data_IF_469557433391
#
_entry.id   IF_469557433391
#
_cell.length_a   1.000
_cell.length_b   1.000
_cell.length_c   1.000
_cell.angle_alpha   90.00
_cell.angle_beta   90.00
_cell.angle_gamma   90.00
#
_symmetry.space_group_name_H-M   'P 1'
#
loop_
_entity.id
_entity.type
_entity.pdbx_description
1 polymer ?
#
# COMPACT_ATOMS: atom_id res chain seq x y z
N UNK A 1 -13.04 -10.71 -6.33
CA UNK A 1 -11.69 -9.96 -6.13
C UNK A 1 -11.69 -11.63 -4.96
N UNK A 2 -10.42 -12.36 -5.09
CA UNK A 2 -10.46 -13.35 -3.86
C UNK A 2 -9.51 -13.35 -3.15
N UNK A 3 -9.71 -13.43 -1.97
CA UNK A 3 -8.77 -13.28 -1.02
C UNK A 3 -7.16 -13.16 -1.37
N UNK A 4 -6.99 -14.35 -2.04
CA UNK A 4 -5.59 -14.38 -2.54
C UNK A 4 -4.84 -13.11 -3.56
N UNK A 5 -5.41 -12.38 -3.86
CA UNK A 5 -5.17 -11.36 -4.49
C UNK A 5 -4.92 -10.33 -3.78
N UNK A 6 -4.96 -10.34 -2.14
CA UNK A 6 -4.73 -9.15 -1.00
C UNK A 6 -3.13 -9.68 -0.79
N UNK A 7 -2.96 -10.64 -1.03
CA UNK A 7 -1.69 -11.31 0.53
C UNK A 7 -0.68 -10.73 -0.63
N UNK A 8 -0.53 -10.40 -1.73
CA UNK A 8 0.76 -9.78 -2.37
C UNK A 8 0.50 -8.08 -1.60
N UNK A 9 -0.50 -7.24 -1.27
CA UNK A 9 -0.66 -5.66 -1.00
C UNK A 9 -0.36 -5.86 0.52
N UNK A 10 -0.90 -6.73 1.18
CA UNK A 10 -0.79 -7.17 2.44
C UNK A 10 0.84 -7.45 2.76
N UNK A 11 1.55 -8.01 2.02
CA UNK A 11 2.85 -8.37 2.00
C UNK A 11 3.47 -7.08 1.82
N UNK A 12 3.16 -6.58 1.15
CA UNK A 12 4.30 -5.02 0.95
C UNK A 12 3.67 -3.96 2.18
N UNK A 13 2.33 -3.53 1.98
CA UNK A 13 1.48 -2.59 2.99
C UNK A 13 2.20 -2.93 4.51
N UNK A 14 2.14 -3.85 5.24
CA UNK A 14 2.61 -4.47 6.43
C UNK A 14 3.58 -4.22 6.60
N UNK A 15 4.51 -4.50 6.07
CA UNK A 15 6.30 -4.42 6.56
C UNK A 15 6.87 -2.83 6.33
N UNK A 16 6.17 -2.42 4.88
CA UNK A 16 6.05 -0.74 4.72
C UNK A 16 5.92 -0.19 5.79
N UNK A 17 4.26 -0.13 6.68
CA UNK A 17 3.92 0.34 7.37
C UNK A 17 4.68 0.20 8.49
N UNK A 18 5.28 -1.01 9.28
CA UNK A 18 5.65 -1.27 10.36
C UNK A 18 7.17 -0.76 10.62
N UNK A 19 7.73 -0.83 9.60
CA UNK A 19 9.53 -0.09 9.47
C UNK A 19 9.38 1.66 9.16
N UNK A 20 8.05 2.09 8.46
CA UNK A 20 8.24 3.27 8.11
C UNK A 20 7.55 3.85 9.39
N UNK A 21 6.31 3.53 9.69
CA UNK A 21 5.95 3.98 11.45
C UNK A 21 6.54 3.79 12.44
N UNK A 22 7.03 2.97 12.27
CA UNK A 22 7.35 1.95 13.79
C UNK A 22 9.37 2.37 14.06
N UNK A 23 9.67 2.55 13.11
CA UNK A 23 11.12 2.40 13.27
C UNK A 23 11.73 3.69 12.39
N UNK A 24 11.47 4.36 11.72
CA UNK A 24 11.99 5.46 10.73
C UNK A 24 11.85 6.57 11.48
N UNK A 25 10.42 6.79 11.01
CA UNK A 25 9.42 7.93 11.64
C UNK A 25 9.82 8.23 13.21
N UNK A 26 9.49 7.68 14.27
CA UNK A 26 9.12 7.97 15.35
C UNK A 26 11.15 8.54 15.72
N UNK A 27 12.01 7.72 15.27
CA UNK A 27 13.49 8.08 15.72
C UNK A 27 13.97 9.26 14.97
N UNK A 28 13.01 10.07 13.86
CA UNK A 28 13.48 11.09 13.45
C UNK A 28 12.98 12.47 14.46
N UNK A 29 13.91 13.57 14.62
CA UNK A 29 13.48 15.01 15.62
C UNK A 29 12.62 15.36 15.04
N UNK A 30 11.49 14.94 14.47
CA UNK A 30 10.21 15.41 13.90
C UNK A 30 8.63 14.28 14.18
N UNK A 31 8.97 14.08 15.42
CA UNK A 31 8.00 13.06 16.09
C UNK A 31 6.68 13.95 16.19
N UNK A 32 6.14 13.70 14.87
CA UNK A 32 4.58 14.37 14.97
C UNK A 32 4.33 13.91 13.14
N UNK A 33 2.51 14.48 13.00
CA UNK A 33 2.28 14.52 11.65
C UNK A 33 2.82 15.50 10.82
N UNK A 34 4.28 15.18 10.42
CA UNK A 34 5.17 16.00 9.29
C UNK A 34 4.57 15.60 8.15
N UNK A 35 5.42 16.80 7.50
CA UNK A 35 5.26 16.52 6.22
C UNK A 35 5.42 14.83 5.68
N UNK A 36 6.81 14.53 6.10
CA UNK A 36 7.58 12.63 5.79
C UNK A 36 6.49 12.23 6.30
N UNK A 37 5.88 12.18 7.09
CA UNK A 37 4.07 11.45 7.67
C UNK A 37 3.64 10.74 6.79
N UNK A 38 3.03 12.43 6.53
CA UNK A 38 1.96 12.54 4.97
C UNK A 38 2.77 12.20 3.92
N UNK A 39 3.16 12.34 3.62
CA UNK A 39 4.12 12.40 2.34
C UNK A 39 4.30 10.85 2.05
N UNK A 40 5.18 9.93 3.46
CA UNK A 40 4.56 8.47 3.33
C UNK A 40 3.65 7.73 3.36
N UNK A 41 2.26 8.38 3.97
CA UNK A 41 1.19 7.35 4.11
C UNK A 41 0.17 8.09 2.47
N UNK A 42 0.68 8.70 2.08
CA UNK A 42 0.06 9.49 0.41
C UNK A 42 0.99 8.33 -0.37
N UNK A 43 2.09 7.77 -0.80
CA UNK A 43 2.78 7.16 -1.66
C UNK A 43 2.18 5.53 -1.00
N UNK A 44 2.11 5.33 0.26
CA UNK A 44 1.18 3.89 0.45
C UNK A 44 0.00 3.89 0.45
N UNK A 45 -0.64 4.72 0.65
CA UNK A 45 -2.49 4.80 -0.36
C UNK A 45 -2.52 4.93 -1.99
N UNK A 46 -1.52 5.32 -2.77
CA UNK A 46 -1.45 5.79 -4.08
C UNK A 46 -0.90 4.22 -4.74
N UNK A 47 0.16 3.73 -3.86
CA UNK A 47 0.56 2.11 -4.32
C UNK A 47 -0.31 1.11 -4.26
N UNK A 48 -1.51 1.09 -2.81
CA UNK A 48 -2.50 0.45 -2.88
C UNK A 48 -3.39 0.52 -3.67
N UNK A 49 -4.34 1.74 -3.99
CA UNK A 49 -5.13 2.15 -4.85
C UNK A 49 -4.56 1.68 -6.79
N UNK A 50 -3.32 1.45 -6.80
CA UNK A 50 -2.86 1.53 -7.93
C UNK A 50 -2.67 0.15 -8.41
N UNK A 51 -2.12 -0.93 -7.07
CA UNK A 51 -2.59 -2.54 -7.31
C UNK A 51 -3.87 -2.89 -7.36
N UNK A 52 -4.91 -2.15 -6.79
CA UNK A 52 -6.39 -2.88 -6.17
C UNK A 52 -6.93 -2.35 -8.03
N UNK A 53 -6.57 -0.95 -8.93
CA UNK A 53 -6.91 -0.89 -9.77
C UNK A 53 -6.69 -1.61 -11.36
N UNK A 54 -4.74 -1.78 -11.20
CA UNK A 54 -4.04 -3.36 -11.59
C UNK A 54 -4.90 -4.44 -11.43
N UNK A 55 -5.03 -5.28 -10.65
CA UNK A 55 -5.84 -6.16 -10.41
C UNK A 55 -7.00 -6.15 -10.87
N UNK A 56 -8.36 -4.93 -10.55
CA UNK A 56 -9.30 -5.25 -11.11
C UNK A 56 -9.49 -5.28 -12.78
N UNK A 57 -8.63 -4.28 -13.24
CA UNK A 57 -8.39 -4.22 -14.79
C UNK A 57 -8.27 -5.77 -15.40
N UNK A 58 -7.42 -6.90 -14.93
CA UNK A 58 -6.67 -8.20 -15.42
C UNK A 58 -8.38 -9.06 -15.30
N UNK A 59 -8.80 -8.61 -13.93
CA UNK A 59 -10.06 -9.67 -13.85
C UNK A 59 -11.09 -9.62 -14.29
N UNK A 60 -11.31 -8.32 -15.18
CA UNK A 60 -12.33 -7.87 -15.96
C UNK A 60 -11.89 -8.33 -17.44
N UNK A 61 -10.53 -8.40 -17.81
CA UNK A 61 -10.11 -8.88 -18.87
C UNK A 61 -10.46 -10.34 -18.83
N UNK A 62 -9.93 -11.06 -18.04
CA UNK A 62 -9.99 -12.49 -17.74
C UNK A 62 -11.73 -12.88 -17.84
N UNK A 63 -12.31 -12.17 -17.41
CA UNK A 63 -13.90 -12.40 -17.25
C UNK A 63 -14.89 -12.63 -18.59
N UNK A 64 -14.09 -11.33 -19.36
CA UNK A 64 -14.48 -10.96 -20.72
C UNK A 64 -14.08 -11.64 -22.20
N UNK A 65 -12.99 -12.38 -21.57
CA UNK A 65 -12.06 -13.65 -22.21
C UNK A 65 -12.88 -15.04 -22.15
N UNK A 66 -13.29 -15.30 -21.54
CA UNK A 66 -14.24 -16.55 -20.95
C UNK A 66 -15.65 -16.44 -21.30
#
# INVERSE_FOLDING_TARGET
MKLRHWTPLLGFVLPTLIIGYGFVIPRSYIAGVNELTVGFATTVAAASLTYWMGVRAVLREVGAAR
#
